data_IF_082337553239
#
_entry.id   IF_082337553239
#
_cell.length_a   1.000
_cell.length_b   1.000
_cell.length_c   1.000
_cell.angle_alpha   90.00
_cell.angle_beta   90.00
_cell.angle_gamma   90.00
#
_symmetry.space_group_name_H-M   'P 1'
#
loop_
_entity.id
_entity.type
_entity.pdbx_description
1 polymer ?
#
# COMPACT_ATOMS: atom_id res chain seq x y z
N UNK A 1 30.73 -37.66 32.84
CA UNK A 1 30.12 -36.66 31.42
C UNK A 1 29.58 -36.12 31.34
N UNK A 2 29.85 -34.82 31.33
CA UNK A 2 29.16 -33.70 31.03
C UNK A 2 28.52 -33.92 30.09
N UNK A 3 26.95 -33.44 30.01
CA UNK A 3 26.16 -33.37 29.15
C UNK A 3 26.12 -32.03 28.71
N UNK A 4 26.65 -31.49 27.58
CA UNK A 4 26.33 -30.04 26.93
C UNK A 4 24.63 -30.23 26.25
N UNK A 5 24.24 -28.97 26.76
CA UNK A 5 23.16 -28.89 26.24
C UNK A 5 23.72 -28.41 24.48
N UNK A 6 22.09 -29.45 23.57
CA UNK A 6 22.18 -29.58 22.26
C UNK A 6 22.05 -27.98 21.85
N UNK A 7 22.48 -27.73 20.24
CA UNK A 7 22.50 -26.57 19.77
C UNK A 7 20.88 -25.78 19.73
N UNK A 8 20.91 -24.70 20.16
CA UNK A 8 19.65 -24.56 20.01
C UNK A 8 19.87 -23.99 18.68
N UNK A 9 18.03 -24.48 18.08
CA UNK A 9 17.28 -23.98 17.02
C UNK A 9 17.60 -22.54 16.29
N UNK A 10 17.48 -22.98 15.08
CA UNK A 10 18.24 -21.06 14.48
C UNK A 10 17.06 -20.76 13.66
N UNK A 11 16.25 -19.71 14.16
CA UNK A 11 14.93 -19.45 13.53
C UNK A 11 15.15 -17.93 12.62
N UNK A 12 16.52 -17.99 12.44
CA UNK A 12 16.94 -16.43 12.00
C UNK A 12 16.36 -16.31 10.53
N UNK A 13 16.00 -17.62 9.90
CA UNK A 13 15.40 -17.27 8.39
C UNK A 13 13.66 -16.96 8.15
N UNK A 14 13.33 -17.51 9.41
CA UNK A 14 12.19 -17.91 9.90
C UNK A 14 11.61 -16.70 10.06
N UNK A 15 12.55 -15.54 11.15
CA UNK A 15 12.40 -14.48 11.38
C UNK A 15 12.45 -13.26 10.31
N UNK A 16 13.37 -13.59 9.41
CA UNK A 16 13.40 -12.58 8.18
C UNK A 16 12.43 -12.65 7.41
N UNK A 17 11.85 -14.07 6.68
CA UNK A 17 10.80 -14.31 6.09
C UNK A 17 9.50 -13.33 6.64
N UNK A 18 9.51 -13.66 7.38
CA UNK A 18 8.24 -13.27 8.63
C UNK A 18 8.39 -11.71 8.45
N UNK A 19 9.49 -11.02 8.69
CA UNK A 19 9.46 -9.62 8.87
C UNK A 19 9.45 -9.08 7.17
N UNK A 20 10.58 -9.97 6.22
CA UNK A 20 9.69 -9.64 4.87
C UNK A 20 8.33 -9.63 4.32
N UNK A 21 7.54 -10.62 4.87
CA UNK A 21 6.28 -9.91 4.63
C UNK A 21 5.58 -9.18 5.01
N UNK A 22 5.50 -9.29 6.52
CA UNK A 22 5.04 -8.03 7.10
C UNK A 22 5.29 -6.43 6.66
N UNK A 23 6.32 -5.93 6.18
CA UNK A 23 7.12 -5.10 5.72
C UNK A 23 6.36 -4.68 4.11
N UNK A 24 6.99 -5.98 3.38
CA UNK A 24 6.04 -5.75 2.08
C UNK A 24 4.43 -5.12 1.81
N UNK A 25 3.96 -5.94 2.95
CA UNK A 25 2.38 -6.22 3.07
C UNK A 25 2.02 -4.35 3.47
N UNK A 26 2.65 -4.00 4.74
CA UNK A 26 2.78 -2.44 4.80
C UNK A 26 3.09 -1.19 3.74
N UNK A 27 4.16 -1.52 2.96
CA UNK A 27 4.20 -0.74 1.70
C UNK A 27 3.41 -1.38 0.46
N UNK A 28 2.86 -2.17 0.59
CA UNK A 28 1.46 -2.42 -0.88
C UNK A 28 0.56 -2.15 -0.12
N UNK A 29 0.25 -2.04 1.31
CA UNK A 29 -0.97 -1.38 1.69
C UNK A 29 -0.80 0.37 2.05
N UNK A 30 -0.01 0.94 2.23
CA UNK A 30 0.34 2.34 1.52
C UNK A 30 0.09 2.46 0.39
N UNK A 31 0.66 1.90 -0.58
CA UNK A 31 0.90 2.31 -1.92
C UNK A 31 -0.60 1.99 -2.62
N UNK A 32 -1.47 1.07 -2.10
CA UNK A 32 -2.85 0.69 -2.43
C UNK A 32 -3.97 2.03 -2.27
N UNK A 33 -3.53 2.74 -0.69
CA UNK A 33 -4.39 3.46 -0.43
C UNK A 33 -3.75 4.92 -1.42
N UNK A 34 -2.89 5.09 -1.38
CA UNK A 34 -2.45 6.19 -2.50
C UNK A 34 -3.12 6.49 -3.65
N UNK A 35 -2.95 4.63 -4.27
CA UNK A 35 -3.60 4.77 -5.26
C UNK A 35 -5.51 5.05 -5.40
N UNK A 36 -5.87 4.11 -4.50
CA UNK A 36 -7.20 4.90 -4.00
C UNK A 36 -7.19 6.60 -4.42
N UNK A 37 -6.89 7.01 -3.26
CA UNK A 37 -7.14 8.51 -3.07
C UNK A 37 -6.78 9.29 -4.56
N UNK A 38 -5.58 8.97 -5.17
CA UNK A 38 -5.43 9.41 -6.56
C UNK A 38 -6.62 9.27 -7.78
N UNK A 39 -7.07 7.92 -7.48
CA UNK A 39 -8.41 7.71 -8.51
C UNK A 39 -9.90 9.12 -7.99
N UNK A 40 -9.72 8.85 -6.94
CA UNK A 40 -10.55 9.47 -6.72
C UNK A 40 -10.59 11.01 -6.81
N UNK A 41 -9.45 11.17 -7.17
CA UNK A 41 -8.98 12.98 -7.05
C UNK A 41 -8.86 13.18 -8.44
N UNK A 42 -8.59 12.38 -9.29
CA UNK A 42 -8.55 12.07 -10.97
C UNK A 42 -9.74 12.55 -11.34
N UNK A 43 -10.93 11.45 -10.59
CA UNK A 43 -12.15 10.88 -11.08
C UNK A 43 -12.89 12.96 -10.41
N UNK A 44 -12.69 13.22 -9.82
CA UNK A 44 -13.20 14.48 -9.19
C UNK A 44 -12.98 15.42 -9.82
N UNK A 45 -11.65 16.09 -10.23
CA UNK A 45 -11.19 16.62 -11.23
C UNK A 45 -11.74 16.43 -12.62
N UNK A 46 -11.73 15.31 -13.40
CA UNK A 46 -12.80 15.22 -14.80
C UNK A 46 -13.92 15.32 -14.34
N UNK A 47 -14.73 15.11 -13.66
CA UNK A 47 -16.16 15.62 -12.99
C UNK A 47 -16.55 17.13 -12.69
N UNK A 48 -15.62 17.48 -12.29
CA UNK A 48 -15.39 18.94 -12.22
C UNK A 48 -15.29 19.60 -13.53
N UNK A 49 -13.94 19.86 -14.34
CA UNK A 49 -14.15 20.15 -15.40
C UNK A 49 -15.40 20.03 -16.82
N UNK A 50 -15.55 18.78 -16.74
CA UNK A 50 -17.11 18.61 -17.36
C UNK A 50 -18.18 19.21 -17.18
N UNK A 51 -18.07 19.47 -15.90
CA UNK A 51 -19.48 20.22 -15.15
C UNK A 51 -19.57 21.76 -15.66
N UNK A 52 -17.83 22.67 -15.23
CA UNK A 52 -17.35 23.66 -15.86
C UNK A 52 -17.64 23.70 -17.15
N UNK A 53 -17.29 23.22 -18.37
CA UNK A 53 -17.37 23.04 -19.43
C UNK A 53 -18.96 23.09 -19.85
N UNK A 54 -20.04 22.41 -19.33
CA UNK A 54 -20.83 22.37 -19.75
C UNK A 54 -22.14 24.08 -19.44
N UNK A 55 -21.46 24.06 -17.72
CA UNK A 55 -21.72 25.49 -17.42
C UNK A 55 -21.24 26.75 -18.33
N UNK A 56 -20.32 26.41 -18.68
CA UNK A 56 -19.93 27.79 -19.81
C UNK A 56 -20.77 27.37 -21.27
N UNK A 57 -20.87 26.55 -21.81
CA UNK A 57 -21.98 26.53 -23.26
C UNK A 57 -23.38 26.99 -22.63
N UNK A 58 -23.94 26.76 -21.63
CA UNK A 58 -25.27 27.19 -21.38
C UNK A 58 -25.31 28.57 -21.31
N UNK A 59 -24.35 29.34 -20.85
CA UNK A 59 -24.22 31.24 -20.96
C UNK A 59 -24.23 31.73 -22.01
N UNK A 60 -23.76 31.07 -23.31
CA UNK A 60 -23.42 31.48 -24.21
C UNK A 60 -24.59 31.27 -25.50
#
# INVERSE_FOLDING_TARGET
MKRYPGRVEDYTNAFLVTAFGILFMAFFTIAATFGIVWVMLSAALIDGLIRLRAARISDG
#
